data_IF_112697627149
#
_entry.id   IF_112697627149
#
_cell.length_a   1.000
_cell.length_b   1.000
_cell.length_c   1.000
_cell.angle_alpha   90.00
_cell.angle_beta   90.00
_cell.angle_gamma   90.00
#
_symmetry.space_group_name_H-M   'P 1'
#
loop_
_entity.id
_entity.type
_entity.pdbx_description
1 polymer ?
#
# COMPACT_ATOMS: atom_id res chain seq x y z
N UNK A 1 15.45 11.76 -10.72
CA UNK A 1 13.87 12.02 -10.10
C UNK A 1 14.54 13.53 -9.07
N UNK A 2 15.22 12.69 -8.01
CA UNK A 2 15.01 13.98 -6.55
C UNK A 2 16.08 15.22 -7.08
N UNK A 3 16.73 14.87 -8.36
CA UNK A 3 17.52 16.34 -8.52
C UNK A 3 16.88 16.94 -10.10
N UNK A 4 15.63 16.49 -10.68
CA UNK A 4 14.77 17.29 -11.52
C UNK A 4 13.50 18.17 -10.51
N UNK A 5 13.27 17.37 -9.40
CA UNK A 5 12.12 18.00 -8.46
C UNK A 5 13.07 19.13 -7.90
N UNK A 6 14.20 18.91 -7.66
CA UNK A 6 14.79 20.11 -6.73
C UNK A 6 15.03 21.51 -8.07
N UNK A 7 15.54 20.99 -9.17
CA UNK A 7 15.73 22.10 -10.45
C UNK A 7 14.29 22.61 -10.58
N UNK A 8 13.02 22.08 -10.87
CA UNK A 8 11.52 22.59 -10.37
C UNK A 8 11.43 23.36 -9.40
N UNK A 9 11.80 22.90 -8.60
CA UNK A 9 10.31 23.54 -7.16
C UNK A 9 11.52 24.21 -6.47
N UNK A 10 12.88 23.98 -6.32
CA UNK A 10 14.12 24.87 -5.41
C UNK A 10 13.33 24.71 -3.95
N UNK A 11 12.63 23.19 -3.58
CA UNK A 11 12.28 23.23 -2.48
C UNK A 11 13.32 21.59 -1.75
N UNK A 12 14.40 22.07 -1.52
CA UNK A 12 15.33 20.58 -1.06
C UNK A 12 14.95 19.99 0.17
N UNK A 13 13.96 20.74 0.99
CA UNK A 13 13.33 20.04 2.36
C UNK A 13 12.07 19.08 1.78
N UNK A 14 11.33 19.69 0.90
CA UNK A 14 10.66 18.95 0.30
C UNK A 14 11.33 17.51 -0.67
N UNK A 15 12.13 17.39 -1.38
CA UNK A 15 12.77 16.61 -1.61
C UNK A 15 13.87 15.54 -1.16
N UNK A 16 14.20 16.30 0.39
CA UNK A 16 15.00 15.06 1.45
C UNK A 16 13.77 14.57 2.08
N UNK A 17 12.56 15.21 2.02
CA UNK A 17 11.39 14.45 2.42
C UNK A 17 11.18 13.00 2.04
N UNK A 18 11.63 12.85 0.92
CA UNK A 18 11.06 12.10 -0.55
C UNK A 18 11.54 10.60 0.11
N UNK A 19 11.44 9.75 1.01
CA UNK A 19 12.26 8.25 1.34
C UNK A 19 11.61 6.96 0.50
N UNK A 20 10.34 7.09 -0.09
CA UNK A 20 9.93 5.97 -0.73
C UNK A 20 10.16 6.50 -2.45
N UNK A 21 10.15 4.93 -2.82
CA UNK A 21 10.13 4.51 -4.12
C UNK A 21 8.98 3.42 -4.55
N UNK A 22 8.22 3.69 -5.90
CA UNK A 22 7.26 2.58 -6.57
C UNK A 22 7.86 2.30 -7.78
N UNK A 23 8.47 1.16 -8.58
CA UNK A 23 8.45 0.81 -9.89
C UNK A 23 7.12 1.00 -10.77
N UNK A 24 7.67 1.81 -11.81
CA UNK A 24 6.64 2.08 -12.74
C UNK A 24 6.11 0.68 -13.44
N UNK A 25 4.74 0.53 -13.56
CA UNK A 25 4.20 -0.53 -14.16
C UNK A 25 4.76 -2.08 -12.84
N UNK A 26 4.79 -1.66 -11.35
CA UNK A 26 5.54 -2.82 -10.95
C UNK A 26 6.42 -3.34 -11.09
N UNK A 27 7.27 -3.06 -12.06
CA UNK A 27 8.60 -3.85 -12.92
C UNK A 27 9.81 -3.40 -12.05
N UNK A 28 9.90 -4.66 -10.80
CA UNK A 28 11.34 -4.59 -10.32
C UNK A 28 12.69 -4.96 -11.13
N UNK A 29 13.83 -4.04 -11.04
CA UNK A 29 14.98 -3.76 -11.50
C UNK A 29 15.43 -5.11 -10.72
N UNK A 30 15.33 -6.18 -10.10
CA UNK A 30 15.41 -7.17 -9.27
C UNK A 30 16.48 -6.46 -8.12
N UNK A 31 17.73 -7.06 -8.07
CA UNK A 31 18.79 -6.26 -7.07
C UNK A 31 19.14 -4.96 -7.09
N UNK A 32 19.37 -4.70 -8.69
CA UNK A 32 20.12 -3.70 -9.22
C UNK A 32 19.09 -2.22 -8.62
N UNK A 33 17.95 -2.42 -8.43
CA UNK A 33 17.03 -1.58 -7.91
C UNK A 33 16.93 -1.07 -6.48
N UNK A 34 16.90 -2.05 -5.64
CA UNK A 34 17.15 -1.72 -4.33
C UNK A 34 18.92 -1.25 -4.01
N UNK A 35 19.72 -2.42 -4.77
CA UNK A 35 20.91 -1.11 -4.48
C UNK A 35 20.97 0.01 -4.73
N UNK A 36 20.77 0.85 -5.68
CA UNK A 36 20.39 1.94 -6.33
C UNK A 36 19.96 2.70 -5.53
N UNK A 37 18.45 2.41 -5.03
CA UNK A 37 17.40 3.22 -3.84
C UNK A 37 18.45 3.19 -2.95
N UNK A 38 19.01 2.31 -2.07
CA UNK A 38 19.45 2.50 -0.96
C UNK A 38 21.15 3.10 -0.84
N UNK A 39 22.04 3.39 -1.79
CA UNK A 39 22.87 4.41 -2.48
C UNK A 39 22.16 5.50 -2.50
N UNK A 40 21.07 5.61 -2.52
CA UNK A 40 20.15 7.26 -3.11
C UNK A 40 19.87 7.77 -1.48
N UNK A 41 20.18 6.69 -0.81
CA UNK A 41 19.18 7.41 0.21
C UNK A 41 17.51 7.23 0.41
N UNK A 42 17.25 6.37 -0.19
CA UNK A 42 15.60 5.72 0.25
C UNK A 42 15.49 4.87 1.28
N UNK A 43 14.61 4.90 1.89
CA UNK A 43 14.38 4.21 2.79
C UNK A 43 13.46 3.02 2.73
N UNK A 44 12.68 2.78 1.84
CA UNK A 44 11.30 2.03 2.02
C UNK A 44 11.27 1.80 -0.12
N UNK A 45 10.60 0.94 -0.46
CA UNK A 45 10.02 0.62 -1.39
C UNK A 45 8.39 0.00 -1.48
N UNK A 46 7.70 0.03 -2.54
CA UNK A 46 6.77 -0.40 -2.62
C UNK A 46 5.67 -1.37 -3.81
N UNK A 47 6.96 -1.98 -4.28
CA UNK A 47 6.68 -2.39 -5.90
C UNK A 47 6.84 -3.77 -5.77
N UNK A 48 6.79 -4.49 -4.63
CA UNK A 48 6.69 -6.41 -4.81
C UNK A 48 5.24 -6.33 -4.44
N UNK A 49 4.78 -7.45 -5.16
CA UNK A 49 3.30 -8.21 -4.79
C UNK A 49 3.57 -9.06 -4.19
N UNK A 50 2.70 -9.09 -2.74
CA UNK A 50 2.40 -10.22 -2.15
C UNK A 50 1.33 -10.87 -2.50
N UNK A 51 1.28 -12.19 -2.72
CA UNK A 51 0.03 -13.30 -3.17
C UNK A 51 -0.20 -14.20 -1.97
N UNK A 52 0.46 -13.28 -1.03
CA UNK A 52 0.17 -14.48 0.54
C UNK A 52 -1.39 -14.51 0.98
N UNK A 53 -2.09 -13.22 0.34
CA UNK A 53 -3.57 -14.00 1.14
C UNK A 53 -3.90 -14.77 0.21
N UNK A 54 -3.28 -14.92 -0.69
CA UNK A 54 -4.12 -16.02 -1.86
C UNK A 54 -3.59 -17.40 -1.22
N UNK A 55 -2.34 -17.54 -1.22
CA UNK A 55 -1.54 -18.81 -0.37
C UNK A 55 -2.63 -19.45 0.95
N UNK A 56 -2.17 -18.43 1.73
CA UNK A 56 -2.54 -18.34 3.30
C UNK A 56 -3.74 -17.81 4.44
N UNK A 57 -4.31 -17.36 3.24
CA UNK A 57 -5.59 -16.53 3.58
C UNK A 57 -5.34 -15.25 4.38
N UNK A 58 -3.98 -14.63 4.57
CA UNK A 58 -3.71 -13.51 5.67
C UNK A 58 -2.91 -12.33 4.47
N UNK A 59 -2.99 -11.15 4.61
CA UNK A 59 -2.02 -10.74 4.07
C UNK A 59 -0.76 -10.09 4.78
N UNK A 60 0.59 -9.83 4.12
CA UNK A 60 1.40 -9.55 4.71
C UNK A 60 1.77 -8.50 5.03
N UNK A 61 2.69 -8.41 6.47
CA UNK A 61 3.00 -7.00 6.96
C UNK A 61 4.56 -6.63 6.31
N UNK A 62 4.70 -5.30 6.49
CA UNK A 62 6.30 -4.62 5.83
C UNK A 62 7.11 -5.52 6.46
N UNK A 63 7.96 -5.24 5.88
CA UNK A 63 9.42 -6.17 6.52
C UNK A 63 10.59 -5.33 6.25
N UNK A 64 12.01 -5.51 6.78
CA UNK A 64 13.23 -5.12 6.15
C UNK A 64 13.92 -6.26 5.42
N UNK A 65 14.70 -5.59 4.58
CA UNK A 65 15.39 -6.74 3.94
C UNK A 65 17.06 -6.92 4.50
N UNK A 66 16.90 -7.12 6.23
CA UNK A 66 18.22 -7.45 7.23
C UNK A 66 18.42 -9.06 6.62
N UNK A 67 16.96 -9.74 6.66
CA UNK A 67 17.34 -11.47 5.99
C UNK A 67 16.91 -11.73 4.45
N UNK A 68 17.18 -12.79 3.74
CA UNK A 68 16.88 -13.14 2.63
C UNK A 68 15.62 -13.72 2.74
N UNK A 69 14.79 -13.13 1.75
CA UNK A 69 13.20 -13.61 1.60
C UNK A 69 13.16 -15.42 1.19
N UNK A 70 12.65 -16.05 2.11
CA UNK A 70 13.38 -17.49 2.12
C UNK A 70 11.86 -17.70 0.67
N UNK A 71 11.07 -16.92 0.76
CA UNK A 71 10.00 -17.38 -0.39
C UNK A 71 9.75 -16.13 -0.86
N UNK A 72 9.81 -15.87 -1.86
CA UNK A 72 8.99 -14.56 -2.76
C UNK A 72 8.40 -15.00 -3.77
N UNK A 73 7.00 -14.33 -4.13
CA UNK A 73 6.30 -14.66 -4.93
C UNK A 73 6.42 -13.91 -6.45
N UNK A 74 7.35 -12.81 -6.23
CA UNK A 74 7.50 -12.07 -7.38
C UNK A 74 8.87 -12.71 -8.41
N UNK A 75 9.20 -12.93 -9.66
CA UNK A 75 9.76 -12.95 -10.39
C UNK A 75 11.25 -11.47 -10.19
N UNK A 76 10.68 -10.99 -9.18
CA UNK A 76 11.64 -9.80 -9.36
C UNK A 76 12.43 -9.63 -8.44
N UNK A 77 12.39 -11.18 -7.53
CA UNK A 77 12.55 -10.79 -5.95
C UNK A 77 14.54 -10.78 -6.01
N UNK A 78 14.62 -10.25 -4.66
CA UNK A 78 15.65 -9.75 -3.94
C UNK A 78 16.54 -10.72 -2.96
N UNK A 79 17.48 -11.28 -3.55
CA UNK A 79 18.54 -12.40 -3.15
C UNK A 79 19.54 -11.65 -2.26
N UNK A 80 19.80 -10.59 -2.03
CA UNK A 80 20.67 -9.31 -1.05
C UNK A 80 20.09 -9.16 0.17
N UNK A 81 20.87 -9.01 1.33
CA UNK A 81 20.13 -8.30 2.04
C UNK A 81 20.51 -6.87 2.52
N UNK A 82 19.72 -5.73 2.14
CA UNK A 82 19.86 -4.32 2.58
C UNK A 82 19.16 -3.76 3.80
N UNK A 83 20.63 -3.68 4.68
CA UNK A 83 20.24 -3.81 6.52
C UNK A 83 19.67 -2.09 6.56
N UNK A 84 18.56 -2.20 7.20
CA UNK A 84 17.65 -0.95 7.35
C UNK A 84 16.81 -1.07 6.24
N UNK A 85 16.76 -1.35 4.89
CA UNK A 85 16.19 -0.90 3.83
C UNK A 85 14.54 -1.72 4.22
N UNK A 86 13.50 -0.76 4.03
CA UNK A 86 12.17 -1.58 4.45
C UNK A 86 11.20 -1.96 3.05
N UNK A 87 11.22 -3.23 3.10
CA UNK A 87 9.79 -3.54 1.75
C UNK A 87 8.41 -3.19 2.80
N UNK A 88 7.56 -2.06 1.48
CA UNK A 88 6.16 -2.34 1.58
C UNK A 88 5.32 -2.71 1.01
N UNK A 89 4.87 -4.75 1.22
CA UNK A 89 4.26 -5.10 0.11
C UNK A 89 3.10 -4.66 -0.43
N UNK A 90 2.71 -5.07 -1.50
CA UNK A 90 1.45 -4.63 -2.36
C UNK A 90 0.47 -5.68 -2.00
N UNK A 91 0.00 -6.11 -0.86
CA UNK A 91 -0.74 -6.76 -0.54
C UNK A 91 -1.83 -7.31 -1.96
N UNK A 92 -2.26 -7.93 -3.06
CA UNK A 92 -3.03 -8.18 -3.62
C UNK A 92 -4.93 -8.03 -2.56
N UNK A 93 -5.62 -7.55 -3.52
CA UNK A 93 -7.20 -7.04 -3.25
C UNK A 93 -7.99 -8.70 -3.73
N UNK A 94 -8.89 -8.87 -3.56
CA UNK A 94 -9.59 -9.87 -3.79
C UNK A 94 -10.70 -9.17 -4.78
N UNK A 95 -10.90 -9.51 -5.52
CA UNK A 95 -11.84 -8.86 -6.86
C UNK A 95 -13.02 -9.32 -6.55
N UNK A 96 -14.37 -8.83 -6.91
CA UNK A 96 -15.66 -9.44 -7.05
C UNK A 96 -15.85 -10.69 -8.41
N UNK A 97 -14.89 -11.04 -9.27
CA UNK A 97 -15.15 -11.91 -9.72
C UNK A 97 -14.04 -13.26 -9.49
N UNK A 98 -13.52 -12.66 -8.33
CA UNK A 98 -12.75 -14.26 -7.10
C UNK A 98 -11.25 -13.65 -7.93
N UNK A 99 -10.88 -13.13 -8.83
CA UNK A 99 -9.77 -12.90 -8.73
C UNK A 99 -9.18 -12.22 -7.88
N UNK A 100 -7.27 -12.13 -8.31
CA UNK A 100 -6.76 -10.85 -7.68
C UNK A 100 -6.00 -10.05 -7.65
N UNK A 101 -6.10 -8.62 -7.59
CA UNK A 101 -5.17 -7.44 -8.13
C UNK A 101 -4.15 -7.35 -6.93
N UNK A 102 -3.30 -6.45 -7.55
CA UNK A 102 -2.36 -5.44 -6.62
C UNK A 102 -2.42 -4.22 -6.33
N UNK A 103 -3.40 -3.70 -7.41
CA UNK A 103 -4.17 -2.68 -8.23
C UNK A 103 -5.55 -2.45 -8.18
N UNK A 104 -6.12 -1.72 -7.40
CA UNK A 104 -7.64 -1.92 -6.91
C UNK A 104 -8.24 -1.54 -8.64
N UNK A 105 -7.76 -0.19 -9.10
CA UNK A 105 -8.37 0.03 -10.93
C UNK A 105 -7.78 -1.13 -11.73
N UNK A 106 -7.51 -2.31 -11.41
CA UNK A 106 -7.52 -3.14 -12.30
C UNK A 106 -7.92 -4.81 -11.67
N UNK A 107 -9.06 -4.85 -10.36
CA UNK A 107 -10.04 -5.52 -10.58
C UNK A 107 -11.67 -4.95 -10.91
N UNK A 108 -12.47 -6.04 -11.55
CA UNK A 108 -13.52 -6.06 -11.80
C UNK A 108 -14.20 -5.75 -10.55
N UNK A 109 -15.73 -4.63 -10.58
CA UNK A 109 -16.28 -4.86 -9.00
C UNK A 109 -17.88 -4.90 -9.74
N UNK A 110 -18.39 -5.56 -8.94
CA UNK A 110 -19.65 -5.94 -9.39
C UNK A 110 -19.54 -7.16 -10.44
N UNK A 111 -20.31 -7.23 -11.58
CA UNK A 111 -20.17 -7.83 -12.27
C UNK A 111 -19.40 -7.29 -13.97
N UNK A 112 -19.79 -5.76 -13.74
CA UNK A 112 -18.53 -4.87 -14.73
C UNK A 112 -18.40 -3.72 -14.29
N UNK A 113 -17.09 -3.14 -13.62
CA UNK A 113 -17.05 -1.90 -12.87
C UNK A 113 -17.66 -0.92 -13.53
N UNK A 114 -18.32 -0.78 -14.79
CA UNK A 114 -18.81 0.36 -15.45
C UNK A 114 -20.55 0.52 -15.24
N UNK A 115 -20.61 -0.53 -14.62
CA UNK A 115 -22.34 -0.71 -14.29
C UNK A 115 -22.58 -0.80 -13.14
N UNK A 116 -21.38 -1.02 -12.17
CA UNK A 116 -21.20 -1.33 -10.62
C UNK A 116 -22.01 -0.05 -9.82
N UNK A 117 -22.71 -0.12 -8.84
CA UNK A 117 -23.10 0.02 -8.21
C UNK A 117 -22.80 1.26 -6.88
N UNK A 118 -23.04 2.15 -6.45
CA UNK A 118 -22.16 2.38 -5.32
C UNK A 118 -22.23 1.55 -4.00
N UNK A 119 -23.27 0.65 -3.71
CA UNK A 119 -23.39 -0.38 -2.91
C UNK A 119 -22.17 -1.46 -3.48
N UNK A 120 -21.77 -2.54 -5.01
CA UNK A 120 -21.17 -3.12 -5.19
C UNK A 120 -19.75 -2.64 -5.04
N UNK A 121 -18.82 -1.13 -5.05
CA UNK A 121 -18.23 -0.70 -4.51
C UNK A 121 -17.78 -0.59 -3.50
N UNK A 122 -18.87 -0.19 -2.69
CA UNK A 122 -18.80 -0.17 -0.81
C UNK A 122 -18.33 -1.81 -0.57
N UNK A 123 -19.19 -2.36 -1.22
CA UNK A 123 -19.01 -3.63 -0.86
C UNK A 123 -17.74 -4.46 -0.94
N UNK A 124 -17.26 -4.25 -2.18
CA UNK A 124 -15.34 -4.30 -2.57
C UNK A 124 -14.23 -3.62 -1.73
N UNK A 125 -14.82 -2.50 -1.04
CA UNK A 125 -13.52 -1.76 -0.21
C UNK A 125 -13.94 -2.70 1.08
N UNK A 126 -15.20 -2.69 1.68
CA UNK A 126 -15.27 -3.17 2.81
C UNK A 126 -14.59 -4.72 3.38
N UNK A 127 -15.29 -5.49 2.67
CA UNK A 127 -14.46 -7.03 2.10
C UNK A 127 -13.25 -6.62 2.03
N UNK A 128 -12.29 -6.13 1.57
CA UNK A 128 -10.92 -6.35 1.30
C UNK A 128 -10.41 -5.45 3.07
N UNK A 129 -11.22 -4.62 3.35
CA UNK A 129 -10.42 -3.97 4.34
C UNK A 129 -10.77 -5.23 5.72
N UNK A 130 -12.07 -5.74 5.74
CA UNK A 130 -12.23 -6.43 6.89
C UNK A 130 -11.17 -8.45 6.66
N UNK A 131 -11.04 -8.58 5.49
CA UNK A 131 -9.53 -9.27 5.63
C UNK A 131 -8.33 -8.92 6.10
N UNK A 132 -7.91 -7.86 5.84
CA UNK A 132 -6.35 -7.03 6.55
C UNK A 132 -6.93 -6.57 7.85
N UNK A 133 -8.37 -6.41 8.79
CA UNK A 133 -8.69 -5.63 10.02
C UNK A 133 -8.57 -7.08 10.71
N UNK A 134 -8.79 -8.53 10.06
CA UNK A 134 -8.30 -9.35 11.29
C UNK A 134 -7.46 -9.75 11.40
N UNK A 135 -6.06 -9.75 10.62
CA UNK A 135 -4.98 -9.78 11.15
C UNK A 135 -4.07 -8.22 11.25
N UNK A 136 -5.12 -7.71 11.33
CA UNK A 136 -4.61 -5.84 11.69
C UNK A 136 -2.84 -5.39 10.69
N UNK A 137 -3.15 -5.87 9.47
CA UNK A 137 -1.94 -6.10 8.72
C UNK A 137 -2.08 -4.30 7.86
N UNK A 138 -1.29 -3.51 7.66
CA UNK A 138 -1.79 -2.55 6.90
C UNK A 138 -2.41 -2.78 5.61
N UNK A 139 -3.50 -2.13 5.13
CA UNK A 139 -4.31 -2.24 3.77
C UNK A 139 -4.14 -1.24 3.07
N UNK A 140 -2.92 -1.54 2.20
CA UNK A 140 -2.95 -0.16 0.60
C UNK A 140 -3.67 -0.23 0.30
N UNK A 141 -4.51 0.72 -0.54
CA UNK A 141 -4.85 1.48 -1.11
C UNK A 141 -4.55 2.11 -2.28
N UNK A 142 -3.90 1.29 -3.15
CA UNK A 142 -2.71 1.52 -4.58
C UNK A 142 -3.86 1.43 -5.40
N UNK A 143 -4.02 3.33 -6.29
CA UNK A 143 -4.93 3.51 -7.39
C UNK A 143 -4.45 4.38 -8.47
N UNK A 144 -4.57 4.32 -9.55
CA UNK A 144 -4.80 6.05 -9.96
C UNK A 144 -5.80 6.29 -9.82
N UNK A 145 -5.87 7.92 -10.15
CA UNK A 145 -7.31 8.72 -10.05
C UNK A 145 -8.22 8.21 -11.42
N UNK A 146 -8.01 7.86 -12.01
CA UNK A 146 -8.66 6.96 -13.18
C UNK A 146 -9.63 6.08 -12.76
N UNK A 147 -9.33 5.49 -11.94
CA UNK A 147 -10.93 4.46 -11.65
C UNK A 147 -12.22 5.36 -10.89
N UNK A 148 -12.03 6.54 -10.32
CA UNK A 148 -12.90 7.85 -10.04
C UNK A 148 -13.67 8.49 -11.16
N UNK A 149 -12.49 8.70 -12.06
CA UNK A 149 -13.11 9.76 -13.59
C UNK A 149 -13.74 8.65 -14.25
N UNK A 150 -13.52 7.63 -14.75
CA UNK A 150 -14.02 6.23 -15.14
C UNK A 150 -15.42 5.83 -14.74
N UNK A 151 -15.44 5.35 -13.52
CA UNK A 151 -16.66 4.81 -12.74
C UNK A 151 -17.24 5.79 -12.19
N UNK A 152 -18.04 6.33 -12.01
CA UNK A 152 -18.88 7.75 -11.41
C UNK A 152 -19.19 7.16 -9.69
N UNK A 153 -19.63 5.26 -9.69
CA UNK A 153 -20.20 5.57 -8.26
C UNK A 153 -18.65 5.05 -7.25
N UNK A 154 -17.19 4.94 -8.06
CA UNK A 154 -16.37 4.49 -7.22
C UNK A 154 -16.24 5.41 -6.28
N UNK A 155 -16.32 7.07 -6.68
CA UNK A 155 -16.01 7.81 -5.64
C UNK A 155 -16.82 7.88 -4.64
N UNK A 156 -18.39 8.12 -4.65
CA UNK A 156 -18.80 8.05 -3.71
C UNK A 156 -19.45 7.04 -2.79
N UNK A 157 -19.05 5.79 -3.21
CA UNK A 157 -18.49 5.09 -2.16
C UNK A 157 -17.11 4.62 -1.51
N UNK A 158 -16.20 5.38 -2.19
CA UNK A 158 -14.98 5.56 -1.29
C UNK A 158 -14.99 6.38 -0.11
N UNK A 159 -16.02 7.91 -0.25
CA UNK A 159 -16.23 8.28 0.45
C UNK A 159 -17.32 8.01 1.63
N UNK A 160 -18.54 7.01 1.04
CA UNK A 160 -19.53 6.49 2.32
C UNK A 160 -18.41 5.28 3.11
N UNK A 161 -17.44 4.58 2.03
CA UNK A 161 -16.52 3.55 3.06
C UNK A 161 -15.58 4.08 4.36
N UNK A 162 -15.08 5.25 3.61
CA UNK A 162 -14.00 6.26 4.89
C UNK A 162 -15.06 6.72 6.22
N UNK A 163 -16.28 6.52 5.53
CA UNK A 163 -17.32 7.62 7.07
C UNK A 163 -17.79 6.52 7.80
N UNK A 164 -18.01 5.64 6.95
CA UNK A 164 -18.33 4.08 7.71
C UNK A 164 -17.07 3.24 8.49
N UNK A 165 -16.18 3.19 7.92
CA UNK A 165 -14.59 2.98 8.67
C UNK A 165 -14.16 4.02 9.95
N UNK A 166 -14.22 5.26 9.79
CA UNK A 166 -14.33 6.40 11.26
C UNK A 166 -15.14 5.95 11.87
N UNK A 167 -16.41 5.79 11.66
CA UNK A 167 -17.42 5.60 12.60
C UNK A 167 -17.48 4.81 13.30
N UNK A 168 -17.31 3.70 12.57
CA UNK A 168 -17.36 1.85 13.10
C UNK A 168 -16.17 1.45 14.19
N UNK A 169 -15.33 1.72 13.44
CA UNK A 169 -13.69 1.54 13.40
C UNK A 169 -12.87 2.86 14.80
N UNK A 170 -12.98 2.43 15.32
CA UNK A 170 -12.26 3.37 16.94
C UNK A 170 -10.94 2.87 16.77
N UNK A 171 -10.29 1.98 16.53
CA UNK A 171 -9.05 1.62 16.20
C UNK A 171 -8.37 1.32 14.64
N UNK A 172 -9.09 2.37 13.96
CA UNK A 172 -8.43 2.46 12.56
C UNK A 172 -7.76 3.74 12.38
N UNK A 173 -6.85 3.66 11.39
CA UNK A 173 -5.86 5.20 11.20
C UNK A 173 -5.36 5.20 9.97
N UNK A 174 -6.27 6.25 9.08
CA UNK A 174 -5.34 6.46 7.66
C UNK A 174 -3.91 7.38 7.80
N UNK A 175 -3.31 6.41 6.89
CA UNK A 175 -1.74 7.25 7.81
C UNK A 175 -0.97 7.33 6.19
N UNK A 176 0.42 7.82 5.76
CA UNK A 176 0.97 7.64 4.93
C UNK A 176 1.95 6.45 5.41
N UNK A 177 3.13 6.10 4.30
CA UNK A 177 3.59 4.93 4.41
C UNK A 177 4.59 5.24 5.19
N UNK A 178 5.19 6.62 5.59
CA UNK A 178 6.21 7.02 5.72
C UNK A 178 5.63 7.44 7.88
N UNK A 179 4.59 7.22 8.26
CA UNK A 179 3.79 6.99 9.45
C UNK A 179 3.71 5.90 9.66
N UNK A 180 3.13 4.90 8.58
CA UNK A 180 3.15 3.41 9.40
C UNK A 180 4.80 3.04 9.61
N UNK A 181 5.77 3.33 8.76
CA UNK A 181 7.01 2.66 9.16
C UNK A 181 7.40 3.48 10.66
N UNK A 182 6.90 4.97 10.77
CA UNK A 182 7.52 5.28 11.86
C UNK A 182 7.12 4.28 12.84
N UNK A 183 5.33 3.93 12.99
CA UNK A 183 4.74 3.15 14.42
C UNK A 183 5.43 1.99 14.11
N UNK A 184 5.71 1.39 12.88
CA UNK A 184 6.78 -0.01 12.94
C UNK A 184 7.78 -0.02 13.57
N UNK A 185 8.98 1.05 13.50
CA UNK A 185 9.88 0.90 14.15
C UNK A 185 10.09 1.53 15.88
N UNK A 186 8.74 1.84 16.10
CA UNK A 186 8.72 1.87 17.42
C UNK A 186 7.40 1.85 17.95
N UNK A 187 6.88 0.69 18.13
CA UNK A 187 5.40 0.47 18.01
C UNK A 187 4.10 1.41 19.17
N UNK A 188 2.98 1.94 19.00
CA UNK A 188 2.74 2.61 20.06
C UNK A 188 1.24 1.58 19.70
N UNK A 189 0.89 1.28 20.96
CA UNK A 189 -0.94 1.11 21.42
C UNK A 189 -1.58 1.79 20.80
N UNK A 190 -3.27 1.85 20.50
CA UNK A 190 -3.83 2.26 20.20
C UNK A 190 -4.33 3.54 21.32
N UNK A 191 -3.89 3.63 22.72
CA UNK A 191 -4.16 4.53 23.47
C UNK A 191 -3.40 5.39 23.44
N UNK A 192 -1.64 5.02 23.12
CA UNK A 192 -0.53 5.82 22.94
C UNK A 192 -0.93 6.95 21.63
N UNK A 193 -0.97 6.16 20.49
CA UNK A 193 -1.47 6.74 18.79
C UNK A 193 -2.78 8.02 19.11
N UNK A 194 -3.68 7.72 20.32
CA UNK A 194 -4.58 8.43 20.46
C UNK A 194 -4.35 10.16 21.64
N UNK A 195 -3.36 10.00 22.45
CA UNK A 195 -2.41 10.98 23.05
C UNK A 195 -1.64 11.58 21.93
N UNK A 196 -0.72 10.79 21.46
CA UNK A 196 0.24 11.52 20.39
C UNK A 196 0.48 12.25 19.01
N UNK A 197 -0.96 12.01 18.44
CA UNK A 197 -1.53 11.70 17.04
C UNK A 197 -2.94 12.29 17.02
N UNK A 198 -3.36 13.09 17.74
CA UNK A 198 -4.47 13.46 17.66
C UNK A 198 -4.67 14.58 16.18
N UNK A 199 -5.61 13.96 15.70
CA UNK A 199 -6.18 14.58 14.29
C UNK A 199 -6.95 15.28 13.97
#
# INVERSE_FOLDING_TARGET
MKRILLEETGDSRLVNSIIGFRAPYLRVAHELQFKALRDLGFVYETSLISRRLVREGKPLWPYTLDYKANKCDSAYCNHYCYKGFWEIPLNVWKCSNGYYSAMLDYCCVGQNSSTATVDDWFDYFLHNFELSYDSKTPLSFYTHTHVFDFYPNAFPAFIRWLQHISRSYKDVWFVTMQQLLRWMKDPLTHKQMLKKWQW
#
